data_IF_012882065192
#
_entry.id   IF_012882065192
#
_cell.length_a   1.000
_cell.length_b   1.000
_cell.length_c   1.000
_cell.angle_alpha   90.00
_cell.angle_beta   90.00
_cell.angle_gamma   90.00
#
_symmetry.space_group_name_H-M   'P 1'
#
loop_
_entity.id
_entity.type
_entity.pdbx_description
1 polymer ?
#
# COMPACT_ATOMS: atom_id res chain seq x y z
N UNK A 1 -10.78 8.48 9.93
CA UNK A 1 -11.98 7.41 10.26
C UNK A 1 -12.40 6.67 9.38
N UNK A 2 -12.60 7.49 7.92
CA UNK A 2 -13.07 6.88 6.89
C UNK A 2 -12.29 5.45 6.37
N UNK A 3 -11.00 6.00 6.35
CA UNK A 3 -10.03 4.74 5.85
C UNK A 3 -10.04 3.86 6.46
N UNK A 4 -9.96 3.82 7.85
CA UNK A 4 -9.86 2.59 8.93
C UNK A 4 -11.15 1.77 8.73
N UNK A 5 -12.10 2.60 8.39
CA UNK A 5 -13.76 1.94 8.98
C UNK A 5 -13.92 1.32 7.08
N UNK A 6 -13.13 1.46 6.02
CA UNK A 6 -13.65 0.70 5.19
C UNK A 6 -12.67 0.12 4.94
N UNK A 7 -11.19 -0.25 5.42
CA UNK A 7 -10.32 -1.15 5.57
C UNK A 7 -11.20 -2.50 6.04
N UNK A 8 -11.50 -1.75 7.67
CA UNK A 8 -11.96 -2.75 8.19
C UNK A 8 -13.16 -4.27 7.24
N UNK A 9 -14.01 -3.31 7.23
CA UNK A 9 -15.13 -4.04 6.81
C UNK A 9 -14.94 -4.72 5.27
N UNK A 10 -14.11 -4.07 4.45
CA UNK A 10 -13.54 -5.07 3.32
C UNK A 10 -12.86 -5.91 3.65
N UNK A 11 -12.05 -6.13 4.62
CA UNK A 11 -10.98 -6.52 4.96
C UNK A 11 -11.56 -8.01 5.74
N UNK A 12 -12.77 -7.95 6.61
CA UNK A 12 -13.35 -9.23 6.97
C UNK A 12 -14.17 -9.65 5.79
N UNK A 13 -14.37 -9.17 4.90
CA UNK A 13 -15.57 -9.88 3.99
C UNK A 13 -14.29 -10.61 3.21
N UNK A 14 -12.92 -9.86 2.80
CA UNK A 14 -12.09 -10.67 1.78
C UNK A 14 -11.89 -11.76 2.77
N UNK A 15 -11.35 -11.42 4.15
CA UNK A 15 -11.11 -12.97 4.90
C UNK A 15 -12.17 -13.88 4.78
N UNK A 16 -13.05 -13.94 4.95
CA UNK A 16 -14.29 -14.69 4.61
C UNK A 16 -14.48 -15.30 3.50
N UNK A 17 -14.13 -14.79 2.39
CA UNK A 17 -14.15 -15.43 1.45
C UNK A 17 -13.38 -16.02 0.79
N UNK A 18 -11.55 -15.73 1.27
CA UNK A 18 -10.56 -16.22 1.09
C UNK A 18 -10.21 -17.73 2.43
N UNK A 19 -11.03 -17.39 3.81
CA UNK A 19 -11.58 -19.02 4.21
C UNK A 19 -12.76 -20.15 4.11
N UNK A 20 -13.64 -19.36 3.36
CA UNK A 20 -14.36 -20.24 2.42
C UNK A 20 -13.94 -20.74 1.70
N UNK A 21 -13.02 -20.55 0.40
CA UNK A 21 -12.98 -20.71 -0.76
C UNK A 21 -11.86 -21.80 0.18
N UNK A 22 -10.87 -21.75 0.78
CA UNK A 22 -9.76 -22.30 1.27
C UNK A 22 -10.34 -23.51 1.75
N UNK A 23 -11.85 -23.74 2.49
CA UNK A 23 -12.50 -24.67 2.98
C UNK A 23 -12.93 -25.57 1.87
N UNK A 24 -13.51 -25.07 1.19
CA UNK A 24 -13.73 -25.45 -0.34
C UNK A 24 -12.68 -25.85 -1.18
N UNK A 25 -11.63 -26.21 -0.94
CA UNK A 25 -10.66 -26.60 -1.77
C UNK A 25 -10.64 -25.49 -3.09
N UNK A 26 -11.13 -24.44 -3.42
CA UNK A 26 -11.12 -23.86 -4.47
C UNK A 26 -9.80 -22.79 -4.73
N UNK A 27 -9.02 -22.71 -3.49
CA UNK A 27 -8.13 -21.90 -3.57
C UNK A 27 -6.68 -22.80 -2.90
N UNK A 28 -5.67 -22.91 -3.59
CA UNK A 28 -4.49 -23.73 -3.08
C UNK A 28 -3.18 -22.62 -2.17
N UNK A 29 -2.98 -23.10 -1.09
CA UNK A 29 -1.86 -22.02 -0.23
C UNK A 29 -0.51 -22.11 -0.82
N UNK A 30 -0.46 -22.91 -1.81
CA UNK A 30 0.53 -22.73 -2.96
C UNK A 30 0.72 -21.99 -4.11
N UNK A 31 -0.39 -20.69 -4.27
CA UNK A 31 -0.54 -19.42 -5.00
C UNK A 31 -0.06 -18.26 -4.28
N UNK A 32 0.67 -18.10 -3.30
CA UNK A 32 0.92 -16.95 -2.61
C UNK A 32 2.02 -16.35 -3.91
N UNK A 33 2.65 -17.26 -4.27
CA UNK A 33 3.57 -15.99 -5.48
C UNK A 33 2.73 -15.56 -6.28
N UNK A 34 1.94 -15.67 -6.64
CA UNK A 34 0.82 -15.11 -7.86
C UNK A 34 0.37 -14.06 -6.98
N UNK A 35 -0.22 -14.01 -5.99
CA UNK A 35 -0.63 -13.10 -5.37
C UNK A 35 0.36 -12.31 -4.81
N UNK A 36 1.28 -12.28 -4.28
CA UNK A 36 2.45 -11.24 -3.82
C UNK A 36 3.00 -10.75 -5.09
N UNK A 37 2.82 -11.33 -6.45
CA UNK A 37 3.20 -10.24 -7.64
C UNK A 37 2.28 -9.08 -8.17
N UNK A 38 1.05 -9.66 -7.69
CA UNK A 38 -0.67 -9.05 -7.97
C UNK A 38 -0.14 -7.64 -7.15
N UNK A 39 -0.34 -7.83 -5.98
CA UNK A 39 -0.45 -6.74 -4.66
C UNK A 39 0.70 -6.27 -4.68
N UNK A 40 1.72 -6.59 -5.10
CA UNK A 40 3.38 -5.91 -5.29
C UNK A 40 2.72 -4.65 -6.81
N UNK A 41 2.01 -5.26 -7.80
CA UNK A 41 1.63 -4.41 -8.73
C UNK A 41 1.07 -3.05 -7.81
N UNK A 42 -0.40 -3.50 -7.51
CA UNK A 42 -1.11 -3.01 -7.12
C UNK A 42 -0.28 -1.62 -6.14
N UNK A 43 -0.05 -2.12 -5.11
CA UNK A 43 1.10 -1.52 -4.21
C UNK A 43 1.57 -0.45 -4.63
N UNK A 44 2.77 -1.08 -5.61
CA UNK A 44 3.71 0.13 -6.77
C UNK A 44 2.36 1.02 -7.47
N UNK A 45 1.49 1.02 -7.98
CA UNK A 45 0.56 2.14 -8.53
C UNK A 45 0.00 2.76 -7.49
N UNK A 46 -0.52 2.13 -6.72
CA UNK A 46 -1.15 3.33 -5.34
C UNK A 46 -0.12 3.78 -4.85
N UNK A 47 1.31 3.57 -4.51
CA UNK A 47 1.79 4.25 -3.89
C UNK A 47 2.61 5.38 -4.34
N UNK A 48 3.28 4.99 -5.79
CA UNK A 48 3.10 5.80 -6.71
C UNK A 48 2.31 7.04 -7.05
N UNK A 49 0.94 6.77 -7.18
CA UNK A 49 0.19 7.99 -7.73
C UNK A 49 -0.03 8.58 -6.46
N UNK A 50 -0.20 8.28 -5.12
CA UNK A 50 -0.09 9.22 -3.20
C UNK A 50 1.49 9.22 -3.48
N UNK A 51 2.39 8.80 -3.54
CA UNK A 51 3.50 9.84 -3.98
C UNK A 51 4.24 10.88 -4.55
N UNK A 52 3.86 10.94 -5.89
CA UNK A 52 3.56 12.10 -6.35
C UNK A 52 2.48 12.78 -6.58
N UNK A 53 1.50 12.30 -5.73
CA UNK A 53 0.61 13.69 -4.87
C UNK A 53 1.69 14.20 -3.65
N UNK A 54 1.97 13.01 -3.24
CA UNK A 54 3.02 13.97 -1.69
C UNK A 54 3.63 15.17 -2.12
N UNK A 55 5.24 14.72 -3.93
CA UNK A 55 5.66 15.36 -3.78
C UNK A 55 5.21 16.78 -4.43
N UNK A 56 4.18 16.37 -4.77
CA UNK A 56 3.61 17.70 -5.52
C UNK A 56 3.40 18.83 -4.46
N UNK A 57 2.33 18.01 -3.45
CA UNK A 57 1.73 18.97 -2.32
C UNK A 57 3.20 19.90 -1.34
N UNK A 58 4.41 19.04 -1.25
CA UNK A 58 5.19 19.40 -0.58
C UNK A 58 6.10 20.34 -1.25
N UNK A 59 6.39 20.41 -2.72
CA UNK A 59 6.61 21.06 -3.54
C UNK A 59 5.55 23.11 -3.30
N UNK A 60 4.35 22.09 -3.95
CA UNK A 60 3.88 23.73 -3.78
C UNK A 60 3.32 24.23 -2.69
N UNK A 61 3.27 23.52 -1.53
CA UNK A 61 2.85 24.42 0.04
C UNK A 61 4.43 24.82 0.11
N UNK A 62 5.62 24.93 0.32
CA UNK A 62 6.68 25.12 0.10
C UNK A 62 7.07 26.33 -0.60
N UNK A 63 6.51 26.09 -1.76
CA UNK A 63 6.48 27.53 -2.46
C UNK A 63 5.76 28.47 -2.08
N UNK A 64 4.43 28.31 -2.03
CA UNK A 64 2.95 29.17 -1.12
C UNK A 64 3.71 30.24 -0.14
N UNK A 65 4.67 29.30 1.32
CA UNK A 65 5.20 29.77 2.27
C UNK A 65 6.62 30.58 2.39
N UNK A 66 6.59 30.67 0.91
CA UNK A 66 8.06 31.42 0.41
C UNK A 66 8.93 31.29 0.42
N UNK A 67 9.25 29.62 0.75
CA UNK A 67 10.84 28.84 0.48
C UNK A 67 11.21 28.76 -0.46
N UNK A 68 12.82 29.24 -0.92
CA UNK A 68 13.15 29.45 -1.96
C UNK A 68 13.48 27.41 -2.75
N UNK A 69 13.05 28.03 -3.79
CA UNK A 69 12.74 26.37 -4.74
C UNK A 69 14.51 26.11 -4.82
N UNK A 70 14.97 25.63 -3.52
CA UNK A 70 16.23 24.77 -3.95
C UNK A 70 16.78 23.88 -3.48
N UNK A 71 17.40 22.92 -3.97
CA UNK A 71 17.78 21.74 -3.74
C UNK A 71 17.59 20.68 -2.66
N UNK A 72 17.40 21.61 -1.27
CA UNK A 72 16.91 21.11 -0.22
C UNK A 72 15.23 20.35 -0.14
N UNK A 73 14.83 21.57 -0.75
CA UNK A 73 12.93 21.44 -1.27
C UNK A 73 12.42 20.09 -1.89
N UNK A 74 13.61 20.34 -3.15
CA UNK A 74 13.37 18.93 -4.22
C UNK A 74 13.57 17.70 -3.29
N UNK A 75 15.18 17.39 -2.72
CA UNK A 75 15.01 16.29 -1.74
C UNK A 75 14.13 16.00 -0.82
N UNK A 76 13.40 16.96 0.05
CA UNK A 76 12.49 16.63 0.70
C UNK A 76 11.52 16.04 0.33
N UNK A 77 11.01 16.98 -0.70
CA UNK A 77 9.45 16.87 -1.41
C UNK A 77 10.02 14.86 -1.98
N UNK A 78 10.91 14.43 -3.02
CA UNK A 78 11.31 13.60 -3.20
C UNK A 78 11.36 12.62 -2.11
N UNK A 79 12.61 12.73 -1.01
CA UNK A 79 11.93 11.22 0.14
C UNK A 79 11.02 11.28 0.74
N UNK A 80 9.72 12.44 0.81
CA UNK A 80 8.73 12.41 1.49
C UNK A 80 7.96 11.39 0.29
N UNK A 81 8.16 11.53 -1.21
CA UNK A 81 7.43 10.97 -2.02
C UNK A 81 7.68 9.53 -2.16
N UNK A 82 8.88 9.06 -2.30
CA UNK A 82 10.04 7.46 -1.84
C UNK A 82 9.31 7.03 -0.69
N UNK A 83 9.01 7.63 0.61
CA UNK A 83 8.77 7.20 1.75
C UNK A 83 7.30 6.80 1.44
N UNK A 84 6.14 7.87 1.21
CA UNK A 84 5.11 7.16 1.31
C UNK A 84 5.22 5.42 -0.10
N UNK A 85 5.31 6.05 -1.00
CA UNK A 85 5.79 4.79 -1.79
C UNK A 85 6.22 3.32 -0.62
N UNK A 86 6.81 3.24 0.51
CA UNK A 86 7.53 2.83 0.20
C UNK A 86 6.89 1.93 1.97
N UNK A 87 6.09 2.88 2.34
CA UNK A 87 5.01 2.29 3.40
C UNK A 87 3.82 1.48 2.88
N UNK A 88 3.29 2.75 1.24
CA UNK A 88 2.24 1.94 1.08
C UNK A 88 2.55 0.59 0.81
N UNK A 89 3.50 0.72 0.13
CA UNK A 89 4.11 -0.75 -0.24
C UNK A 89 4.00 -1.96 0.62
N UNK A 90 5.05 -1.54 1.55
CA UNK A 90 4.86 -2.49 2.79
C UNK A 90 3.65 -2.84 3.94
N UNK A 91 2.94 -1.77 3.68
CA UNK A 91 1.46 -2.04 3.96
C UNK A 91 0.70 -3.13 3.39
N UNK A 92 0.45 -2.78 2.20
CA UNK A 92 0.05 -4.20 1.01
C UNK A 92 0.37 -4.82 1.27
N UNK A 93 1.91 -5.16 1.23
CA UNK A 93 2.48 -6.60 1.08
C UNK A 93 1.84 -7.38 2.94
N UNK A 94 2.26 -6.70 3.31
CA UNK A 94 2.19 -7.37 4.73
C UNK A 94 0.74 -7.61 5.17
N UNK A 95 -0.05 -7.11 4.39
CA UNK A 95 -1.55 -7.21 5.15
C UNK A 95 -1.94 -8.21 4.37
N UNK A 96 -2.18 -8.35 3.35
CA UNK A 96 -2.26 -9.06 2.07
C UNK A 96 -1.32 -10.90 2.10
N UNK A 97 0.04 -10.71 2.63
CA UNK A 97 0.91 -12.54 3.26
C UNK A 97 0.02 -12.87 4.47
N UNK A 98 -0.42 -11.88 5.65
CA UNK A 98 -0.86 -12.59 6.66
C UNK A 98 -1.74 -13.53 6.55
N UNK A 99 -2.97 -13.59 6.03
CA UNK A 99 -3.61 -15.11 5.41
C UNK A 99 -2.64 -16.07 5.41
N UNK A 100 -2.10 -15.77 4.43
CA UNK A 100 -0.52 -17.14 3.82
C UNK A 100 0.45 -17.79 5.04
N UNK A 101 0.82 -16.64 6.00
CA UNK A 101 1.12 -17.28 6.89
C UNK A 101 0.74 -17.92 7.95
N UNK A 102 -0.59 -17.88 8.26
CA UNK A 102 -1.60 -18.24 9.30
C UNK A 102 -1.88 -19.55 8.98
N UNK A 103 -2.40 -19.42 7.10
CA UNK A 103 -2.34 -21.14 7.35
C UNK A 103 -1.53 -22.12 6.74
N UNK A 104 -0.14 -21.74 6.67
CA UNK A 104 0.58 -22.48 6.81
C UNK A 104 1.27 -23.24 7.86
N UNK A 105 0.49 -23.05 9.43
CA UNK A 105 0.83 -23.38 10.88
C UNK A 105 -0.69 -24.36 10.91
#
# INVERSE_FOLDING_TARGET
PMIISSGGNSGSQAATLIIRALATDDISASDWRKILRRELLSGLMLGAMIGVLGVIMTLTWGTLQGEVFDRGLILTAATIGLSLLGVILFGNLTGSMLPFILTKF
#
